data_IF_574387354490
#
_entry.id   IF_574387354490
#
_cell.length_a   1.000
_cell.length_b   1.000
_cell.length_c   1.000
_cell.angle_alpha   90.00
_cell.angle_beta   90.00
_cell.angle_gamma   90.00
#
_symmetry.space_group_name_H-M   'P 1'
#
loop_
_entity.id
_entity.type
_entity.pdbx_description
1 polymer ?
#
# COMPACT_ATOMS: atom_id res chain seq x y z
N UNK A 1 -0.38 -5.51 -12.44
CA UNK A 1 1.33 -5.15 -11.68
C UNK A 1 1.14 -6.22 -10.46
N UNK A 2 0.84 -6.57 -9.90
CA UNK A 2 1.34 -7.39 -8.46
C UNK A 2 2.23 -8.75 -9.04
N UNK A 3 1.31 -9.27 -9.70
CA UNK A 3 2.02 -10.42 -10.57
C UNK A 3 3.11 -9.77 -11.02
N UNK A 4 3.84 -8.74 -12.14
CA UNK A 4 5.00 -8.42 -12.62
C UNK A 4 5.89 -7.96 -11.62
N UNK A 5 5.34 -7.55 -10.64
CA UNK A 5 6.35 -7.35 -9.39
C UNK A 5 7.09 -8.63 -8.38
N UNK A 6 5.89 -9.67 -8.57
CA UNK A 6 6.96 -10.98 -7.89
C UNK A 6 7.32 -11.50 -8.90
N UNK A 7 7.37 -11.21 -10.35
CA UNK A 7 8.19 -11.93 -11.54
C UNK A 7 9.64 -11.25 -11.42
N UNK A 8 9.47 -9.79 -11.12
CA UNK A 8 10.58 -8.60 -11.18
C UNK A 8 11.69 -9.41 -9.68
N UNK A 9 10.93 -9.84 -8.76
CA UNK A 9 11.46 -9.96 -7.20
C UNK A 9 12.34 -11.47 -7.47
N UNK A 10 11.35 -12.58 -8.03
CA UNK A 10 11.76 -13.60 -8.50
C UNK A 10 13.53 -13.68 -9.44
N UNK A 11 13.79 -12.48 -10.21
CA UNK A 11 14.86 -12.37 -11.16
C UNK A 11 15.99 -11.67 -9.96
N UNK A 12 15.55 -10.71 -9.13
CA UNK A 12 16.74 -10.05 -8.11
C UNK A 12 16.91 -11.09 -7.09
N UNK A 13 15.76 -11.23 -6.44
CA UNK A 13 16.51 -12.19 -5.16
C UNK A 13 17.14 -13.59 -5.77
N UNK A 14 16.97 -14.36 -6.90
CA UNK A 14 17.33 -15.60 -7.38
C UNK A 14 18.73 -15.49 -8.00
N UNK A 15 19.02 -14.31 -8.89
CA UNK A 15 19.91 -13.95 -9.36
C UNK A 15 21.21 -13.37 -8.65
N UNK A 16 20.89 -12.48 -7.68
CA UNK A 16 22.12 -11.28 -7.05
C UNK A 16 21.92 -11.65 -5.82
N UNK A 17 21.69 -12.92 -4.67
CA UNK A 17 21.05 -12.75 -3.27
C UNK A 17 21.03 -11.24 -2.59
N UNK A 18 20.34 -10.03 -2.89
CA UNK A 18 19.64 -9.14 -2.75
C UNK A 18 18.45 -9.31 -1.31
N UNK A 19 18.95 -8.73 -0.54
CA UNK A 19 18.11 -8.77 0.79
C UNK A 19 16.84 -7.83 0.79
N UNK A 20 15.69 -8.15 -0.38
CA UNK A 20 14.72 -7.74 -1.04
C UNK A 20 13.16 -8.01 -0.04
N UNK A 21 13.00 -6.82 0.85
CA UNK A 21 11.46 -7.29 1.67
C UNK A 21 10.36 -6.48 1.19
N UNK A 22 9.61 -7.52 0.50
CA UNK A 22 8.41 -7.44 -0.55
C UNK A 22 6.99 -7.65 0.44
N UNK A 23 6.27 -6.55 0.88
CA UNK A 23 5.24 -6.80 1.89
C UNK A 23 4.03 -6.42 1.21
N UNK A 24 3.09 -7.54 0.89
CA UNK A 24 2.08 -7.45 0.35
C UNK A 24 0.51 -6.97 1.64
N UNK A 25 -0.10 -6.38 1.17
CA UNK A 25 -0.86 -5.53 1.87
C UNK A 25 -2.42 -6.22 0.86
N UNK A 26 -2.97 -7.37 1.85
CA UNK A 26 -4.41 -7.59 0.80
C UNK A 26 -5.72 -7.46 2.30
N UNK A 27 -7.02 -7.29 1.50
CA UNK A 27 -8.19 -7.45 2.27
C UNK A 27 -8.47 -9.05 2.28
N UNK A 28 -8.80 -9.28 3.82
CA UNK A 28 -8.70 -10.55 3.97
C UNK A 28 -10.39 -11.29 3.39
N UNK A 29 -11.21 -10.04 3.25
CA UNK A 29 -12.83 -10.69 2.70
C UNK A 29 -12.57 -11.19 1.37
N UNK A 30 -11.12 -11.51 0.62
CA UNK A 30 -10.70 -11.00 -0.82
C UNK A 30 -9.97 -12.03 -1.04
N UNK A 31 -9.26 -12.87 0.00
CA UNK A 31 -8.27 -13.76 -0.03
C UNK A 31 -8.66 -15.64 0.00
N UNK A 32 -8.29 -15.92 -1.08
CA UNK A 32 -8.70 -17.55 -1.63
C UNK A 32 -8.23 -18.18 -0.11
N UNK A 33 -9.03 -19.31 -0.08
CA UNK A 33 -8.33 -20.45 0.75
C UNK A 33 -8.57 -19.84 2.71
N UNK A 34 -8.90 -18.42 2.70
CA UNK A 34 -7.89 -17.98 3.94
C UNK A 34 -8.99 -18.23 5.06
N UNK A 35 -10.03 -19.20 4.81
CA UNK A 35 -9.67 -20.02 6.40
C UNK A 35 -8.84 -21.18 6.33
N UNK A 36 -7.92 -21.69 5.15
CA UNK A 36 -6.59 -22.24 5.83
C UNK A 36 -5.41 -21.18 7.11
N UNK A 37 -6.07 -20.33 6.78
CA UNK A 37 -5.68 -19.38 7.92
C UNK A 37 -5.74 -19.06 8.69
N UNK A 38 -7.05 -19.75 9.48
CA UNK A 38 -7.61 -19.13 10.70
C UNK A 38 -6.72 -20.59 11.56
N UNK A 39 -6.23 -19.42 12.49
CA UNK A 39 -5.66 -20.46 13.74
C UNK A 39 -5.17 -19.49 15.11
N UNK A 40 -5.19 -20.14 16.07
CA UNK A 40 -4.81 -19.04 17.32
C UNK A 40 -3.39 -19.95 17.58
N UNK A 41 -2.05 -18.66 17.25
CA UNK A 41 -0.93 -19.19 17.63
C UNK A 41 -1.00 -20.05 17.32
N UNK A 42 -0.69 -20.56 15.63
CA UNK A 42 -0.31 -21.54 14.72
C UNK A 42 0.12 -21.27 13.57
N UNK A 43 1.04 -21.71 13.12
CA UNK A 43 1.73 -21.69 11.71
C UNK A 43 0.66 -22.68 10.86
N UNK A 44 0.15 -21.50 10.00
CA UNK A 44 -1.08 -22.31 8.46
C UNK A 44 -0.12 -22.46 7.64
N UNK A 45 -0.20 -23.02 7.08
CA UNK A 45 -0.06 -24.03 5.51
C UNK A 45 -0.98 -23.25 4.45
N UNK A 46 -0.44 -22.04 3.96
CA UNK A 46 -1.51 -21.33 2.48
C UNK A 46 -0.71 -22.06 1.66
N UNK A 47 -1.79 -22.59 0.34
CA UNK A 47 -1.40 -22.98 -0.70
C UNK A 47 -2.21 -22.27 -2.10
N UNK A 48 -1.04 -21.35 -2.69
CA UNK A 48 -1.55 -20.35 -3.75
C UNK A 48 -1.87 -21.27 -5.09
N UNK A 49 -3.39 -21.13 -5.31
CA UNK A 49 -4.38 -22.19 -6.57
C UNK A 49 -4.19 -21.16 -7.83
N UNK A 50 -3.39 -19.73 -7.78
CA UNK A 50 -3.69 -19.56 -8.97
C UNK A 50 -4.89 -18.27 -9.54
N UNK A 51 -5.00 -17.32 -10.19
CA UNK A 51 -6.53 -16.44 -10.73
C UNK A 51 -7.28 -17.52 -11.45
N UNK A 52 -8.68 -17.09 -10.90
CA UNK A 52 -9.63 -18.38 -11.14
C UNK A 52 -10.43 -17.24 -12.00
N UNK A 53 -11.24 -17.01 -13.09
CA UNK A 53 -11.86 -16.72 -13.55
C UNK A 53 -13.47 -16.78 -13.40
N UNK A 54 -14.32 -15.42 -12.84
CA UNK A 54 -15.56 -15.68 -11.84
C UNK A 54 -15.70 -15.94 -11.09
N UNK A 55 -14.27 -16.32 -10.16
CA UNK A 55 -13.99 -15.81 -8.81
C UNK A 55 -13.90 -14.81 -8.33
N UNK A 56 -14.80 -13.60 -7.00
CA UNK A 56 -14.41 -12.62 -6.54
C UNK A 56 -12.93 -12.78 -5.58
N UNK A 57 -13.00 -14.02 -4.90
CA UNK A 57 -11.20 -14.03 -4.14
C UNK A 57 -9.95 -14.05 -5.00
N UNK A 58 -9.24 -13.83 -4.45
CA UNK A 58 -7.63 -13.55 -5.24
C UNK A 58 -6.83 -14.37 -3.88
N UNK A 59 -6.06 -15.02 -5.01
CA UNK A 59 -4.73 -15.86 -4.40
C UNK A 59 -3.91 -14.71 -3.98
N UNK A 60 -3.06 -15.49 -2.75
CA UNK A 60 -1.93 -14.55 -1.94
C UNK A 60 -0.71 -14.48 -3.51
N UNK A 61 0.29 -13.69 -3.50
CA UNK A 61 1.43 -14.00 -4.31
C UNK A 61 2.70 -14.11 -3.68
N UNK A 62 2.95 -15.90 -4.22
CA UNK A 62 3.76 -16.52 -3.58
C UNK A 62 5.03 -15.79 -3.16
N UNK A 63 5.56 -14.81 -4.19
CA UNK A 63 7.02 -14.07 -4.12
C UNK A 63 7.31 -12.65 -3.79
N UNK A 64 5.80 -12.64 -2.76
CA UNK A 64 5.97 -12.18 -1.61
C UNK A 64 6.23 -12.50 -0.46
N UNK A 65 7.23 -11.69 0.47
CA UNK A 65 8.27 -12.78 1.38
C UNK A 65 7.04 -12.39 2.85
N UNK A 66 6.40 -11.18 3.01
CA UNK A 66 5.39 -11.04 3.94
C UNK A 66 3.93 -10.44 3.35
N UNK A 67 3.36 -10.86 4.16
CA UNK A 67 1.44 -10.48 4.06
C UNK A 67 0.73 -9.52 5.11
N UNK A 68 0.29 -8.08 5.09
CA UNK A 68 -0.73 -7.92 5.87
C UNK A 68 -1.58 -7.93 5.64
N UNK A 69 -2.79 -8.83 6.35
CA UNK A 69 -4.28 -8.82 6.21
C UNK A 69 -5.31 -8.44 6.71
N UNK A 70 -5.61 -7.31 5.86
CA UNK A 70 -6.66 -6.19 6.88
C UNK A 70 -8.05 -6.57 6.38
N UNK A 71 -8.74 -6.89 7.08
CA UNK A 71 -9.95 -7.27 7.69
C UNK A 71 -11.20 -6.11 8.17
N UNK A 72 -12.13 -6.34 7.65
CA UNK A 72 -13.22 -5.14 7.66
C UNK A 72 -14.69 -5.61 8.64
N UNK A 73 -14.77 -7.18 8.39
CA UNK A 73 -15.90 -8.31 8.83
C UNK A 73 -16.54 -8.45 7.42
N UNK A 74 -16.07 -8.18 6.41
CA UNK A 74 -16.88 -8.24 5.11
C UNK A 74 -15.96 -9.55 4.01
N UNK A 75 -16.78 -9.95 3.56
CA UNK A 75 -16.53 -11.28 2.76
C UNK A 75 -16.71 -10.36 1.27
N UNK A 76 -15.66 -10.52 0.02
CA UNK A 76 -15.81 -10.23 -1.17
C UNK A 76 -15.71 -8.86 -1.65
N UNK A 77 -15.19 -7.44 -0.48
CA UNK A 77 -14.91 -6.26 -0.43
C UNK A 77 -13.73 -6.01 -0.21
N UNK A 78 -13.36 -4.72 -0.59
CA UNK A 78 -12.46 -4.19 -0.70
C UNK A 78 -12.54 -2.66 0.58
N UNK A 79 -11.30 -2.35 1.37
CA UNK A 79 -12.08 -1.33 2.31
C UNK A 79 -11.14 -0.89 3.20
N UNK A 80 -10.72 -2.10 3.84
CA UNK A 80 -9.87 -1.84 4.88
C UNK A 80 -8.11 -1.89 4.70
N UNK A 81 -7.43 -2.56 3.48
CA UNK A 81 -6.33 -2.67 3.29
C UNK A 81 -5.88 -0.99 3.00
N UNK A 82 -6.28 -0.59 2.26
CA UNK A 82 -6.00 1.40 1.99
C UNK A 82 -5.89 2.13 3.27
N UNK A 83 -6.49 1.58 4.29
CA UNK A 83 -6.77 2.51 5.52
C UNK A 83 -5.16 2.23 6.16
N UNK A 84 -5.07 0.43 6.32
CA UNK A 84 -3.81 0.21 6.89
C UNK A 84 -2.83 0.48 6.32
N UNK A 85 -2.99 0.56 4.48
CA UNK A 85 -1.87 1.15 4.08
C UNK A 85 -1.04 1.99 4.48
N UNK A 86 -2.08 3.26 4.06
CA UNK A 86 -1.95 4.47 4.43
C UNK A 86 -1.18 5.14 6.14
N UNK A 87 -2.09 4.40 7.29
CA UNK A 87 -1.42 4.57 8.59
C UNK A 87 0.19 3.86 8.47
N UNK A 88 0.47 3.01 7.69
CA UNK A 88 2.00 2.39 8.30
C UNK A 88 2.34 3.51 7.38
N UNK A 89 2.59 3.54 6.09
CA UNK A 89 3.24 4.44 5.49
C UNK A 89 3.90 5.98 5.92
N UNK A 90 2.80 6.27 6.60
CA UNK A 90 2.71 8.03 7.92
C UNK A 90 3.31 7.54 9.08
N UNK A 91 3.53 5.98 9.78
CA UNK A 91 4.32 5.95 10.58
C UNK A 91 5.95 5.33 10.73
N UNK A 92 6.06 4.96 8.82
CA UNK A 92 7.37 4.73 8.67
C UNK A 92 7.82 6.38 8.20
N UNK A 93 7.51 6.99 7.60
CA UNK A 93 7.66 7.70 7.68
C UNK A 93 8.59 8.92 8.20
N UNK A 94 7.40 8.77 9.80
CA UNK A 94 8.03 9.08 11.37
C UNK A 94 9.62 8.19 12.08
N UNK A 95 9.65 7.15 11.50
CA UNK A 95 10.61 6.91 12.17
C UNK A 95 12.21 7.07 11.41
N UNK A 96 13.27 7.50 12.64
CA UNK A 96 14.50 8.11 12.08
C UNK A 96 15.24 6.81 11.17
N UNK A 97 16.07 7.07 10.71
CA UNK A 97 17.25 6.13 10.18
C UNK A 97 18.33 6.05 10.80
N UNK A 98 18.46 4.72 11.30
CA UNK A 98 19.82 4.73 11.50
C UNK A 98 21.23 4.17 10.68
N UNK A 99 21.87 4.81 10.05
CA UNK A 99 22.74 4.37 9.21
C UNK A 99 24.05 3.86 10.01
N UNK A 100 24.12 3.42 10.90
CA UNK A 100 25.37 2.73 11.74
C UNK A 100 24.74 1.23 11.58
N UNK A 101 23.87 0.77 11.02
CA UNK A 101 23.32 -0.52 10.93
C UNK A 101 23.26 -1.18 9.95
N UNK A 102 23.93 -0.94 8.95
CA UNK A 102 23.84 -1.54 7.12
C UNK A 102 24.28 -3.05 7.13
N UNK A 103 24.18 -3.38 8.37
CA UNK A 103 24.50 -5.03 8.74
C UNK A 103 23.30 -6.15 9.13
N UNK A 104 22.03 -5.51 9.85
CA UNK A 104 21.35 -6.18 11.07
C UNK A 104 20.00 -6.41 9.96
N UNK A 105 19.79 -7.95 9.93
CA UNK A 105 18.39 -8.80 9.82
C UNK A 105 17.08 -8.13 10.22
N UNK A 106 16.71 -7.70 9.71
CA UNK A 106 14.70 -7.12 10.05
C UNK A 106 13.71 -7.97 9.99
N UNK A 107 13.37 -8.69 11.65
CA UNK A 107 12.92 -9.49 11.65
C UNK A 107 11.13 -9.24 12.28
N UNK A 108 10.43 -9.59 11.21
CA UNK A 108 9.07 -9.21 11.74
C UNK A 108 8.21 -10.57 12.49
N UNK A 109 7.45 -10.01 13.28
CA UNK A 109 6.32 -11.09 14.26
C UNK A 109 4.81 -10.63 13.87
N UNK A 110 3.87 -11.43 14.45
CA UNK A 110 2.62 -11.82 14.27
C UNK A 110 2.23 -11.00 15.62
N UNK A 111 1.27 -10.20 15.15
CA UNK A 111 0.56 -9.64 16.47
C UNK A 111 -1.18 -9.76 16.25
N UNK A 112 -2.01 -10.16 17.29
CA UNK A 112 -3.48 -9.91 17.09
C UNK A 112 -3.65 -8.91 17.91
N UNK A 113 -4.58 -7.92 17.26
CA UNK A 113 -5.40 -7.14 18.03
C UNK A 113 -6.70 -6.61 17.89
N UNK A 114 -7.59 -7.35 19.22
CA UNK A 114 -8.93 -7.08 19.68
C UNK A 114 -9.99 -5.71 18.97
N UNK A 115 -11.29 -5.98 18.94
CA UNK A 115 -11.83 -5.16 19.24
C UNK A 115 -11.99 -3.72 19.88
N UNK A 116 -10.85 -3.98 21.16
CA UNK A 116 -10.62 -2.77 21.74
C UNK A 116 -9.19 -2.26 21.72
N UNK A 117 -8.71 -2.48 21.16
CA UNK A 117 -6.85 -2.33 20.59
C UNK A 117 -6.28 -2.71 21.83
N UNK A 118 -6.70 -4.38 22.68
CA UNK A 118 -5.91 -4.87 23.29
C UNK A 118 -5.07 -5.59 22.53
N UNK A 119 -3.74 -5.92 22.57
CA UNK A 119 -2.81 -6.62 21.90
C UNK A 119 -3.24 -7.87 23.28
N UNK A 120 -3.71 -8.96 22.44
CA UNK A 120 -4.28 -10.46 22.86
C UNK A 120 -2.57 -11.01 22.86
N UNK A 121 -2.24 -11.91 23.70
CA UNK A 121 -0.72 -11.89 24.03
C UNK A 121 -0.23 -13.20 23.28
N UNK A 122 1.22 -13.09 22.83
CA UNK A 122 2.03 -13.21 22.27
C UNK A 122 2.65 -14.96 22.22
N UNK A 123 2.18 -15.90 22.17
CA UNK A 123 2.83 -16.84 22.01
C UNK A 123 4.04 -17.56 20.54
N UNK A 124 5.35 -17.20 20.96
CA UNK A 124 6.19 -17.98 20.55
C UNK A 124 7.76 -17.72 21.05
N UNK A 125 7.59 -18.75 21.88
CA UNK A 125 9.20 -19.28 22.54
C UNK A 125 10.06 -19.19 21.48
N UNK A 126 10.78 -18.32 21.55
CA UNK A 126 12.41 -18.49 21.47
C UNK A 126 13.05 -16.94 22.27
N UNK A 127 13.97 -17.40 23.25
CA UNK A 127 15.07 -16.31 24.50
C UNK A 127 14.98 -15.07 23.35
N UNK A 128 14.42 -13.78 24.41
CA UNK A 128 15.64 -13.38 24.62
C UNK A 128 14.75 -12.18 25.87
N UNK A 129 15.40 -11.63 26.96
CA UNK A 129 14.80 -11.19 27.93
C UNK A 129 14.56 -9.28 27.70
N UNK A 130 13.40 -9.21 28.19
CA UNK A 130 13.54 -7.43 28.27
C UNK A 130 12.07 -6.56 27.87
N UNK A 131 11.36 -6.91 26.48
CA UNK A 131 11.37 -5.83 25.84
C UNK A 131 9.52 -5.42 25.62
N UNK A 132 8.83 -6.21 26.07
CA UNK A 132 7.52 -6.24 26.25
C UNK A 132 6.70 -5.25 26.62
N UNK A 133 6.91 -4.36 26.78
CA UNK A 133 6.10 -3.49 28.06
C UNK A 133 6.18 -2.08 27.05
N UNK A 134 7.28 -1.70 26.08
CA UNK A 134 7.56 -0.58 25.26
C UNK A 134 6.87 -0.59 24.04
N UNK A 135 5.98 -1.94 23.91
CA UNK A 135 5.06 -2.28 22.56
C UNK A 135 4.16 -0.95 22.37
N UNK A 136 3.36 -1.69 23.54
CA UNK A 136 2.32 -1.28 23.53
C UNK A 136 1.83 0.49 23.92
N UNK A 137 3.08 1.21 24.24
CA UNK A 137 2.47 2.89 23.95
C UNK A 137 2.70 3.24 22.82
N UNK A 138 3.64 2.36 21.72
CA UNK A 138 3.66 3.55 20.93
C UNK A 138 3.07 3.06 19.47
N UNK A 139 1.90 2.08 19.64
CA UNK A 139 1.33 2.12 18.18
C UNK A 139 -0.47 2.57 18.51
N UNK A 140 -0.79 2.97 19.80
CA UNK A 140 -2.11 3.17 20.19
C UNK A 140 -2.84 3.98 19.37
N UNK A 141 -1.95 5.18 18.67
CA UNK A 141 -2.71 5.90 17.82
C UNK A 141 -2.79 5.53 16.49
N UNK A 142 -2.26 4.49 16.01
CA UNK A 142 -2.62 3.59 14.56
C UNK A 142 -4.02 2.47 14.36
N UNK A 143 -4.70 2.15 15.91
CA UNK A 143 -5.76 1.79 16.06
C UNK A 143 -7.13 2.57 16.40
N UNK A 144 -7.14 3.84 16.46
CA UNK A 144 -8.32 4.59 16.55
C UNK A 144 -9.06 4.55 15.00
N UNK A 145 -9.84 3.77 14.82
CA UNK A 145 -11.29 3.64 13.98
C UNK A 145 -12.12 2.65 14.01
N UNK A 146 -13.55 2.74 13.82
CA UNK A 146 -14.51 1.51 13.76
C UNK A 146 -13.48 0.48 12.74
N UNK A 147 -12.82 0.00 13.14
CA UNK A 147 -12.56 -1.76 12.41
C UNK A 147 -12.72 -2.62 13.23
N UNK A 148 -13.83 -3.74 13.21
CA UNK A 148 -13.71 -5.03 13.98
C UNK A 148 -13.20 -5.87 14.12
N UNK A 149 -11.83 -5.56 13.68
CA UNK A 149 -10.51 -6.63 13.53
C UNK A 149 -9.24 -6.36 12.24
N UNK A 150 -8.13 -5.98 13.03
CA UNK A 150 -7.11 -5.35 12.58
C UNK A 150 -5.88 -6.19 13.24
N UNK A 151 -5.57 -7.48 12.38
CA UNK A 151 -4.19 -7.96 12.40
C UNK A 151 -3.48 -7.41 12.15
N UNK A 152 -2.54 -7.06 13.43
CA UNK A 152 -1.05 -6.06 12.33
C UNK A 152 -0.01 -6.64 12.71
N UNK A 153 0.71 -7.26 11.95
CA UNK A 153 1.64 -7.58 11.73
C UNK A 153 2.47 -6.81 12.18
N UNK A 154 3.73 -7.30 13.29
CA UNK A 154 4.57 -5.80 13.99
C UNK A 154 6.07 -6.46 13.27
N UNK A 155 6.53 -4.86 12.76
CA UNK A 155 7.86 -4.99 11.88
C UNK A 155 8.67 -4.23 13.12
N UNK A 156 10.61 -4.89 13.93
CA UNK A 156 11.08 -4.12 14.66
C UNK A 156 11.83 -3.46 14.70
N UNK A 157 12.16 -1.81 14.54
CA UNK A 157 13.11 -1.16 14.49
C UNK A 157 13.62 -0.51 15.36
N UNK A 158 14.86 -0.41 15.62
CA UNK A 158 15.61 -0.11 16.59
C UNK A 158 16.35 0.64 16.61
N UNK A 159 16.29 2.31 17.33
CA UNK A 159 17.30 3.36 16.09
C UNK A 159 17.53 4.48 17.21
N UNK A 160 19.06 4.55 17.02
CA UNK A 160 20.18 5.22 17.81
C UNK A 160 20.61 6.48 17.08
N UNK A 161 20.84 7.32 16.72
CA UNK A 161 21.65 8.56 16.57
C UNK A 161 21.24 8.68 14.75
N UNK A 162 21.33 10.23 14.80
CA UNK A 162 21.39 11.26 13.71
C UNK A 162 20.03 10.79 12.70
N UNK A 163 19.22 12.26 12.93
CA UNK A 163 18.07 12.79 12.54
C UNK A 163 17.85 12.38 10.64
N UNK A 164 18.24 11.39 10.17
CA UNK A 164 17.24 11.55 8.20
C UNK A 164 15.88 10.16 8.76
N UNK A 165 15.20 10.77 8.21
CA UNK A 165 13.39 10.09 8.29
C UNK A 165 13.04 8.87 7.15
N UNK A 166 12.93 8.00 7.65
CA UNK A 166 12.33 6.84 6.45
C UNK A 166 11.66 7.56 4.91
N UNK A 167 12.97 7.53 3.67
CA UNK A 167 11.61 8.54 2.43
C UNK A 167 10.79 7.23 2.39
N UNK A 168 9.93 8.17 1.50
CA UNK A 168 8.56 6.94 0.56
C UNK A 168 8.26 7.59 -0.50
N UNK A 169 8.19 6.34 -1.18
CA UNK A 169 7.90 7.09 -3.03
C UNK A 169 7.02 5.91 -3.36
N UNK A 170 5.91 6.32 -4.08
CA UNK A 170 5.35 5.72 -4.70
C UNK A 170 5.48 5.27 -6.47
N UNK A 171 4.77 4.20 -6.82
CA UNK A 171 4.96 4.12 -8.15
C UNK A 171 3.37 3.65 -8.57
N UNK A 172 3.00 4.72 -9.65
CA UNK A 172 2.09 4.26 -10.75
C UNK A 172 2.38 3.35 -11.93
N UNK A 173 1.93 2.44 -11.71
CA UNK A 173 2.18 1.64 -12.71
C UNK A 173 0.15 1.32 -13.38
N UNK A 174 0.10 1.26 -14.33
CA UNK A 174 -1.16 0.70 -14.80
C UNK A 174 -2.46 1.90 -13.57
N UNK A 175 -3.60 1.32 -13.62
CA UNK A 175 -4.94 1.60 -12.56
C UNK A 175 -5.90 1.71 -12.85
N UNK A 176 -6.84 1.84 -12.04
CA UNK A 176 -8.24 2.37 -12.55
C UNK A 176 -8.46 3.45 -11.73
N UNK A 177 -9.60 3.57 -11.70
CA UNK A 177 -10.30 5.02 -11.09
C UNK A 177 -9.71 5.23 -9.51
N UNK A 178 -9.79 4.09 -8.90
CA UNK A 178 -9.65 3.53 -7.39
C UNK A 178 -8.48 3.91 -7.10
N UNK A 179 -7.25 3.40 -8.10
CA UNK A 179 -5.94 3.37 -8.13
C UNK A 179 -5.61 4.91 -8.08
N UNK A 180 -6.47 6.11 -9.25
CA UNK A 180 -6.33 7.43 -9.53
C UNK A 180 -6.23 8.45 -8.04
N UNK A 181 -7.69 7.94 -7.65
CA UNK A 181 -8.10 8.36 -6.01
C UNK A 181 -7.38 8.37 -5.11
N UNK A 182 -6.21 7.19 -4.92
CA UNK A 182 -5.20 6.78 -3.82
C UNK A 182 -3.89 7.69 -4.22
N UNK A 183 -3.78 7.93 -5.71
CA UNK A 183 -2.50 8.86 -5.93
C UNK A 183 -3.11 10.21 -5.82
N UNK A 184 -4.09 10.79 -5.82
CA UNK A 184 -4.40 12.01 -5.57
C UNK A 184 -4.23 12.42 -4.51
N UNK A 185 -5.19 11.61 -3.12
CA UNK A 185 -5.10 11.81 -1.62
C UNK A 185 -3.49 12.00 -1.30
N UNK A 186 -2.41 10.48 -2.01
CA UNK A 186 -0.99 10.71 -1.64
C UNK A 186 -0.48 12.15 -2.07
N UNK A 187 -1.28 12.52 -2.71
CA UNK A 187 -0.26 14.25 -4.18
C UNK A 187 -0.63 15.05 -3.21
N UNK A 188 -2.18 15.36 -2.98
CA UNK A 188 -2.54 16.67 -2.11
C UNK A 188 -2.76 16.53 -0.83
N UNK A 189 -2.33 15.35 -0.39
CA UNK A 189 -2.86 15.28 1.25
C UNK A 189 -2.10 15.57 2.07
N UNK A 190 -2.16 15.78 3.52
CA UNK A 190 -1.26 16.49 4.07
C UNK A 190 -0.04 16.28 5.12
N UNK A 191 0.33 14.90 4.27
CA UNK A 191 1.35 14.06 4.10
C UNK A 191 1.94 13.88 2.94
N UNK A 192 2.67 14.36 2.34
CA UNK A 192 2.31 14.40 0.76
C UNK A 192 3.77 13.22 0.46
N UNK A 193 3.10 12.01 -0.57
CA UNK A 193 4.08 11.17 -1.08
C UNK A 193 4.61 11.51 -2.59
N UNK A 194 5.77 11.56 -2.90
CA UNK A 194 6.17 11.92 -4.44
C UNK A 194 5.98 10.47 -4.92
N UNK A 195 5.78 10.50 -5.95
CA UNK A 195 5.22 9.57 -7.03
C UNK A 195 5.70 9.71 -8.30
N UNK A 196 6.11 8.03 -8.75
CA UNK A 196 7.09 7.53 -10.34
C UNK A 196 5.76 7.40 -11.04
N UNK A 197 5.15 7.95 -12.17
CA UNK A 197 4.72 7.45 -13.02
C UNK A 197 5.33 7.08 -14.15
N UNK A 198 4.48 5.90 -14.26
CA UNK A 198 5.13 4.89 -15.60
C UNK A 198 4.14 4.92 -16.93
N UNK A 199 4.77 6.29 -17.75
CA UNK A 199 4.52 6.51 -18.98
C UNK A 199 3.77 5.38 -19.82
N UNK A 200 2.88 4.70 -20.45
CA UNK A 200 2.07 3.96 -21.63
C UNK A 200 1.93 2.71 -20.82
N UNK A 201 2.14 2.56 -19.51
CA UNK A 201 2.32 1.63 -18.43
C UNK A 201 0.70 1.37 -18.79
N UNK A 202 -0.53 2.31 -18.72
CA UNK A 202 -2.05 1.95 -18.74
C UNK A 202 -2.67 2.92 -18.39
N UNK A 203 -4.02 3.25 -18.46
CA UNK A 203 -4.84 4.25 -18.10
C UNK A 203 -5.06 5.58 -16.95
N UNK A 204 -4.58 4.78 -15.97
CA UNK A 204 -4.59 6.42 -14.73
C UNK A 204 -2.78 6.89 -15.05
N UNK A 205 -1.99 5.80 -15.05
CA UNK A 205 -0.85 6.08 -15.40
C UNK A 205 -0.89 7.18 -16.31
N UNK A 206 -1.23 6.91 -17.66
CA UNK A 206 -0.98 8.20 -18.98
C UNK A 206 -1.89 9.21 -18.86
N UNK A 207 -2.76 9.04 -18.26
CA UNK A 207 -3.82 10.55 -17.93
C UNK A 207 -3.27 11.37 -16.98
N UNK A 208 -2.35 10.96 -15.85
CA UNK A 208 -1.62 11.58 -14.78
C UNK A 208 -0.33 12.33 -15.35
N UNK A 209 0.10 11.13 -16.66
CA UNK A 209 1.24 11.70 -17.45
C UNK A 209 1.47 12.59 -18.36
N UNK A 210 0.31 12.26 -18.90
CA UNK A 210 -0.52 13.41 -19.85
C UNK A 210 -0.69 14.82 -19.48
N UNK A 211 -0.96 15.00 -17.98
CA UNK A 211 -1.31 16.01 -17.42
C UNK A 211 0.07 16.44 -16.80
N UNK A 212 0.82 15.58 -16.54
CA UNK A 212 2.26 16.16 -16.05
C UNK A 212 3.15 17.04 -17.30
N UNK A 213 2.96 16.39 -18.70
CA UNK A 213 3.30 17.33 -19.34
C UNK A 213 2.76 18.02 -20.16
N UNK A 214 1.69 18.09 -19.86
CA UNK A 214 0.47 19.72 -20.58
C UNK A 214 -0.11 20.15 -19.69
N UNK A 215 -0.18 20.44 -18.82
CA UNK A 215 -0.53 21.14 -17.94
C UNK A 215 0.06 22.40 -17.52
N UNK A 216 -0.62 23.72 -17.96
CA UNK A 216 -0.04 24.92 -17.60
C UNK A 216 0.49 24.98 -16.25
N UNK A 217 0.93 25.95 -15.91
CA UNK A 217 1.63 26.13 -14.65
C UNK A 217 0.21 26.80 -13.57
N UNK A 218 -1.16 26.95 -14.24
CA UNK A 218 -1.78 26.69 -13.18
C UNK A 218 -2.26 25.34 -12.72
N UNK A 219 -1.55 24.16 -13.09
CA UNK A 219 -2.56 22.90 -13.37
C UNK A 219 -3.41 22.33 -13.96
N UNK A 220 -3.75 23.45 -15.44
CA UNK A 220 -4.65 23.26 -15.93
C UNK A 220 -4.65 22.91 -17.25
N UNK A 221 -5.14 22.32 -18.66
CA UNK A 221 -4.98 22.11 -19.62
C UNK A 221 -5.89 23.38 -20.51
N UNK A 222 -5.40 23.89 -21.46
CA UNK A 222 -6.44 24.81 -22.33
C UNK A 222 -7.70 24.17 -22.96
N UNK A 223 -8.51 24.91 -23.23
CA UNK A 223 -9.84 24.73 -22.79
C UNK A 223 -10.40 23.18 -24.03
N UNK A 224 -10.07 23.41 -24.99
CA UNK A 224 -9.68 22.14 -26.53
C UNK A 224 -9.12 21.23 -25.98
N UNK A 225 -7.83 20.99 -25.16
CA UNK A 225 -7.35 19.73 -24.57
C UNK A 225 -7.93 19.37 -23.41
N UNK A 226 -8.62 20.02 -22.24
CA UNK A 226 -9.78 20.13 -21.30
C UNK A 226 -10.89 19.32 -21.82
N UNK A 227 -11.74 19.64 -22.63
CA UNK A 227 -12.62 18.94 -23.32
C UNK A 227 -12.53 17.36 -23.61
N UNK A 228 -11.28 17.87 -25.14
CA UNK A 228 -10.73 16.68 -24.88
C UNK A 228 -10.58 15.26 -24.01
N UNK A 229 -9.44 15.86 -22.92
CA UNK A 229 -9.05 14.65 -21.70
C UNK A 229 -10.21 14.47 -20.81
N UNK A 230 -11.62 15.27 -20.88
CA UNK A 230 -12.64 14.74 -20.33
C UNK A 230 -13.44 13.76 -21.05
N UNK A 231 -13.73 14.03 -22.44
CA UNK A 231 -13.95 12.65 -23.29
C UNK A 231 -13.26 11.12 -22.95
N UNK A 232 -11.88 11.60 -22.71
CA UNK A 232 -10.65 10.33 -23.06
C UNK A 232 -11.09 9.65 -21.55
N UNK A 233 -10.76 10.84 -20.53
CA UNK A 233 -11.55 10.19 -18.98
C UNK A 233 -12.81 9.17 -18.82
N UNK A 234 -13.87 9.43 -19.50
CA UNK A 234 -14.99 9.18 -20.02
C UNK A 234 -15.10 7.69 -20.51
N UNK A 235 -13.73 7.55 -21.88
CA UNK A 235 -14.00 6.60 -22.57
C UNK A 235 -12.74 5.33 -21.66
N UNK A 236 -11.77 5.92 -21.38
CA UNK A 236 -10.99 4.94 -20.86
C UNK A 236 -11.44 4.46 -19.63
N UNK A 237 -11.99 4.70 -18.70
CA UNK A 237 -12.77 4.34 -17.23
C UNK A 237 -14.17 3.70 -17.81
N UNK A 238 -14.93 4.20 -18.70
CA UNK A 238 -16.31 4.07 -18.82
C UNK A 238 -17.23 4.32 -18.30
N UNK A 239 -17.19 5.58 -17.68
CA UNK A 239 -17.82 6.68 -16.57
C UNK A 239 -18.45 7.72 -17.29
N UNK A 240 -19.58 8.04 -16.30
CA UNK A 240 -20.69 9.23 -16.86
C UNK A 240 -19.50 10.53 -17.11
N UNK A 241 -19.83 11.75 -18.00
CA UNK A 241 -19.09 12.99 -18.28
C UNK A 241 -18.93 13.38 -16.68
N UNK A 242 -19.83 13.48 -16.34
CA UNK A 242 -19.99 14.41 -14.77
C UNK A 242 -18.90 13.49 -13.86
N UNK A 243 -18.59 12.10 -13.89
CA UNK A 243 -17.90 11.65 -12.86
C UNK A 243 -16.46 12.24 -13.66
N UNK A 244 -16.30 12.10 -15.01
CA UNK A 244 -14.85 12.32 -15.52
C UNK A 244 -14.79 13.62 -15.34
N UNK A 245 -15.69 14.63 -15.33
CA UNK A 245 -15.48 15.83 -15.07
C UNK A 245 -14.81 16.14 -13.15
N UNK A 246 -15.62 15.28 -12.37
CA UNK A 246 -14.91 15.09 -11.50
C UNK A 246 -13.53 14.69 -11.12
N UNK A 247 -12.82 13.58 -12.06
CA UNK A 247 -11.22 13.00 -11.90
C UNK A 247 -10.48 13.86 -12.36
N UNK A 248 -11.17 14.76 -13.36
CA UNK A 248 -10.00 15.69 -14.33
C UNK A 248 -9.93 16.60 -13.28
N UNK A 249 -10.95 17.26 -12.50
CA UNK A 249 -10.75 18.30 -11.12
C UNK A 249 -9.99 17.70 -10.13
N UNK A 250 -9.97 16.34 -9.89
CA UNK A 250 -8.48 15.80 -9.06
C UNK A 250 -7.22 15.44 -9.82
N UNK A 251 -6.97 15.43 -10.97
CA UNK A 251 -6.26 15.58 -11.76
C UNK A 251 -5.56 16.93 -12.02
N UNK A 252 -6.06 17.85 -12.09
CA UNK A 252 -5.75 19.17 -12.26
C UNK A 252 -5.08 19.95 -10.73
N UNK A 253 -5.74 19.03 -9.37
CA UNK A 253 -5.29 19.34 -7.95
C UNK A 253 -4.03 18.88 -7.65
N UNK A 254 -3.48 17.55 -8.50
CA UNK A 254 -2.69 16.93 -9.12
C UNK A 254 -1.63 17.89 -9.33
N UNK A 255 -1.48 18.64 -10.11
CA UNK A 255 -0.78 19.27 -11.25
C UNK A 255 -0.04 20.47 -10.19
N UNK A 256 -1.14 20.78 -9.59
CA UNK A 256 -0.45 22.19 -8.58
C UNK A 256 1.00 21.76 -7.74
N UNK A 257 1.12 20.54 -7.31
CA UNK A 257 1.97 19.51 -6.63
C UNK A 257 2.90 18.99 -7.28
N UNK A 258 3.20 19.35 -9.03
CA UNK A 258 3.70 18.86 -10.09
C UNK A 258 5.41 18.18 -9.92
N UNK A 259 6.21 19.01 -8.93
CA UNK A 259 7.41 18.80 -8.14
C UNK A 259 7.21 17.11 -7.50
N UNK A 260 6.13 16.87 -7.31
CA UNK A 260 6.21 15.73 -6.32
C UNK A 260 5.64 14.31 -7.44
N UNK A 261 5.47 14.62 -8.60
CA UNK A 261 5.25 13.54 -9.69
C UNK A 261 6.13 13.91 -10.64
N UNK A 262 7.01 12.81 -11.17
CA UNK A 262 7.78 12.15 -11.89
C UNK A 262 7.61 11.30 -13.48
#
# INVERSE_FOLDING_TARGET
>A
VTRHIGEALKDEVHIRGSNIVALGIAPWGYVQHRETLIGLDNTCSYYSQGWRPGRQEAPLNPDHNYFLLADNGTSGKFGGELGLRRRLEQYLAQQPIDMRRYGGLIRARTLNVDETGEVTDIKTRFIDHGYTGMVKNRFRHLLQGNYSCLSIYHVSLEIGGSKSRVPIVGVLLEGGTQTFRTVFELVTGRNPVPIVVCDGSGRAADLLAFMHRYANEDGDLSTQLRDQMVANISRAFQIRRFEAEGLYSELKLCMKRRHLVS
#
